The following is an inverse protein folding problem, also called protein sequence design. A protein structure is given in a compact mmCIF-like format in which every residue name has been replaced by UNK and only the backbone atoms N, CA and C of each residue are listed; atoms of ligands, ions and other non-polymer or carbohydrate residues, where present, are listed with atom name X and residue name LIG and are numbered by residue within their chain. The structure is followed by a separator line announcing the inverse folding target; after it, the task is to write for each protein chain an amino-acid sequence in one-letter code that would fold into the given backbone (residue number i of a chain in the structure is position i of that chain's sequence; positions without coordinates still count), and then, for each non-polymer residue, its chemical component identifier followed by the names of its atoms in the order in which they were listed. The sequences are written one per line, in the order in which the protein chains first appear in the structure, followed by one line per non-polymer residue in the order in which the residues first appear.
data_IF_173532809524
#
_entry.id   IF_173532809524
#
_cell.length_a   1.000
_cell.length_b   1.000
_cell.length_c   1.000
_cell.angle_alpha   90.00
_cell.angle_beta   90.00
_cell.angle_gamma   90.00
#
_symmetry.space_group_name_H-M   'P 1'
#
loop_
_entity.id
_entity.type
_entity.pdbx_description
1 polymer ?
#
# COMPACT_ATOMS: atom_id res chain seq x y z
N UNK A 1 -14.17 9.54 10.00
CA UNK A 1 -14.34 9.51 9.28
C UNK A 1 -12.28 9.68 9.26
N UNK A 2 -12.32 10.56 8.70
CA UNK A 2 -11.19 10.09 8.52
C UNK A 2 -10.59 11.08 9.44
N UNK A 3 -10.92 11.20 9.50
CA UNK A 3 -9.97 11.92 9.95
C UNK A 3 -9.03 11.05 10.32
N UNK A 4 -8.57 11.38 10.36
CA UNK A 4 -7.75 10.61 10.65
C UNK A 4 -6.90 10.05 10.54
N UNK A 5 -6.86 9.77 9.40
CA UNK A 5 -6.31 8.30 8.97
C UNK A 5 -5.25 8.60 8.47
N UNK A 6 -4.55 8.59 8.59
CA UNK A 6 -3.08 8.41 7.65
C UNK A 6 -3.35 7.30 6.73
N UNK A 7 -3.75 6.45 7.21
CA UNK A 7 -3.84 5.46 5.83
C UNK A 7 -4.81 5.68 4.92
N UNK A 8 -5.80 6.73 5.03
CA UNK A 8 -6.46 7.25 4.05
C UNK A 8 -5.94 7.83 2.83
N UNK A 9 -6.50 7.38 2.05
CA UNK A 9 -6.14 7.33 0.66
C UNK A 9 -7.05 7.57 -0.31
N UNK A 10 -8.15 8.52 -0.54
CA UNK A 10 -9.15 8.94 -1.16
C UNK A 10 -10.49 7.77 -0.48
N UNK A 11 -10.19 7.60 0.92
CA UNK A 11 -11.66 7.15 1.50
C UNK A 11 -11.02 5.57 1.56
N UNK A 12 -10.01 4.78 1.25
CA UNK A 12 -9.64 3.72 1.70
C UNK A 12 -8.00 3.70 2.52
N UNK A 13 -8.67 2.72 3.45
CA UNK A 13 -7.07 2.32 4.55
C UNK A 13 -6.14 1.30 3.74
N UNK A 14 -5.33 1.42 4.45
CA UNK A 14 -4.57 -0.10 3.81
C UNK A 14 -4.70 -0.77 5.22
N UNK A 15 -5.48 -0.39 6.94
CA UNK A 15 -5.71 -1.36 7.63
C UNK A 15 -7.09 -2.33 6.86
N UNK A 16 -8.55 -1.46 6.13
CA UNK A 16 -9.00 -1.97 5.16
C UNK A 16 -8.91 -3.34 5.32
N UNK A 17 -7.77 -3.01 3.94
CA UNK A 17 -8.00 -4.23 3.12
C UNK A 17 -7.13 -5.37 3.54
N UNK A 18 -6.07 -5.00 4.88
CA UNK A 18 -5.49 -6.37 4.95
C UNK A 18 -6.07 -6.72 6.76
N UNK A 19 -7.34 -5.91 7.03
CA UNK A 19 -7.89 -6.11 8.05
C UNK A 19 -7.40 -5.39 9.54
N UNK A 20 -8.40 -5.14 9.97
CA UNK A 20 -8.18 -4.37 11.61
C UNK A 20 -7.19 -4.38 12.17
N UNK A 21 -6.80 -5.71 12.81
CA UNK A 21 -6.16 -6.22 13.18
C UNK A 21 -4.11 -5.86 12.98
N UNK A 22 -4.00 -5.94 11.81
CA UNK A 22 -2.79 -5.79 11.55
C UNK A 22 -2.81 -3.69 11.15
N UNK A 23 -3.63 -3.54 10.43
CA UNK A 23 -3.64 -1.66 10.46
C UNK A 23 -3.22 -1.13 12.03
N UNK A 24 -3.99 -2.05 12.85
CA UNK A 24 -3.81 -1.81 14.45
C UNK A 24 -2.52 -1.61 14.80
N UNK A 25 -1.73 -3.16 14.10
CA UNK A 25 -0.56 -3.22 14.86
C UNK A 25 0.64 -2.18 14.29
N UNK A 26 0.37 -1.14 13.53
CA UNK A 26 1.32 -0.64 12.66
C UNK A 26 1.31 0.60 13.36
N UNK A 27 2.52 1.27 13.72
CA UNK A 27 2.81 2.41 14.13
C UNK A 27 2.64 3.64 13.12
N UNK A 28 2.99 4.49 13.83
CA UNK A 28 2.74 6.10 12.27
C UNK A 28 4.01 5.78 11.57
N UNK A 29 4.76 5.69 11.93
CA UNK A 29 6.37 5.49 10.95
C UNK A 29 5.82 4.48 9.62
N UNK A 30 5.70 2.91 10.65
CA UNK A 30 5.08 2.08 9.66
C UNK A 30 4.17 2.26 8.49
N UNK A 31 3.34 3.05 9.00
CA UNK A 31 2.20 3.49 8.01
C UNK A 31 2.53 4.18 6.50
N UNK A 32 3.08 5.37 7.75
CA UNK A 32 4.02 5.87 5.63
C UNK A 32 5.04 5.75 5.40
N UNK A 33 5.92 4.52 6.03
CA UNK A 33 6.74 3.89 4.91
C UNK A 33 6.00 3.21 3.99
N UNK A 34 5.17 2.33 4.67
CA UNK A 34 4.16 1.24 3.59
C UNK A 34 3.38 1.74 2.70
N UNK A 35 3.34 3.29 2.75
CA UNK A 35 2.24 4.07 1.81
C UNK A 35 3.01 4.56 0.92
N UNK A 36 4.78 5.59 1.39
CA UNK A 36 5.35 5.37 0.43
C UNK A 36 5.74 4.51 -0.70
N UNK A 37 6.28 3.21 0.20
CA UNK A 37 6.63 1.87 -0.80
C UNK A 37 5.48 1.70 -1.77
N UNK A 38 4.30 1.51 -1.63
CA UNK A 38 3.07 1.72 -2.16
C UNK A 38 3.06 2.39 -3.68
N UNK A 39 3.42 3.38 -2.85
CA UNK A 39 2.91 4.69 -4.31
C UNK A 39 4.36 5.02 -5.33
N UNK A 40 5.63 4.26 -4.35
CA UNK A 40 6.75 4.26 -5.60
C UNK A 40 6.51 2.86 -6.21
N UNK A 41 6.14 1.61 -5.62
CA UNK A 41 6.36 0.84 -6.84
C UNK A 41 4.83 0.98 -8.17
N UNK A 42 3.52 1.67 -7.27
CA UNK A 42 2.60 1.66 -8.48
C UNK A 42 3.15 2.95 -9.89
N UNK A 43 3.66 3.42 -9.37
CA UNK A 43 4.35 4.78 -10.20
C UNK A 43 5.37 3.98 -11.03
N UNK A 44 6.53 3.30 -10.72
CA UNK A 44 7.80 3.27 -11.27
C UNK A 44 8.20 1.92 -11.29
N UNK A 45 7.41 0.95 -10.87
CA UNK A 45 8.21 -0.35 -10.82
C UNK A 45 7.43 -1.26 -12.36
N UNK A 46 7.87 -2.38 -12.51
CA UNK A 46 7.18 -3.21 -14.06
C UNK A 46 6.45 -4.07 -12.77
N UNK A 47 5.86 -4.94 -13.55
CA UNK A 47 4.43 -6.05 -12.69
C UNK A 47 5.97 -6.92 -12.13
N UNK A 48 5.76 -7.33 -10.81
CA UNK A 48 6.37 -8.37 -9.91
C UNK A 48 7.53 -7.61 -9.71
N UNK A 49 7.92 -6.62 -9.91
CA UNK A 49 9.13 -5.80 -9.22
C UNK A 49 8.77 -5.13 -7.59
N UNK A 50 9.34 -5.71 -7.02
CA UNK A 50 9.16 -5.27 -5.49
C UNK A 50 9.60 -4.13 -5.15
N UNK A 51 8.85 -3.49 -4.67
CA UNK A 51 9.31 -2.25 -3.79
C UNK A 51 9.30 -2.28 -1.94
N UNK A 52 10.84 -2.43 -1.05
CA UNK A 52 11.02 -2.53 0.08
C UNK A 52 10.44 -1.74 1.12
N UNK A 53 10.20 -1.36 2.14
CA UNK A 53 10.34 -0.69 3.46
C UNK A 53 10.92 -1.76 4.71
N UNK A 54 11.46 -0.90 5.50
CA UNK A 54 11.70 -1.40 6.78
C UNK A 54 11.60 -0.56 8.12
N UNK A 55 10.94 -0.37 8.64
CA UNK A 55 11.29 0.74 10.30
C UNK A 55 12.24 -0.34 11.12
N UNK A 56 13.59 0.64 11.29
CA UNK A 56 14.56 0.00 12.33
C UNK A 56 13.47 0.15 13.95
N UNK A 57 12.79 1.15 14.00
CA UNK A 57 12.40 1.43 15.45
C UNK A 57 11.70 0.25 15.98
N UNK A 58 10.64 -0.25 14.70
CA UNK A 58 9.33 -1.04 15.44
C UNK A 58 10.01 -2.48 14.87
N UNK A 59 10.91 -2.71 14.27
CA UNK A 59 11.27 -3.53 13.20
C UNK A 59 10.20 -4.55 12.58
N UNK A 60 8.85 -3.49 11.92
CA UNK A 60 8.35 -4.09 11.16
C UNK A 60 8.92 -3.61 9.47
N UNK A 61 8.19 -4.74 8.61
CA UNK A 61 8.91 -4.17 7.53
C UNK A 61 7.76 -4.54 6.06
N UNK A 62 8.24 -4.47 5.05
CA UNK A 62 6.97 -4.97 4.00
C UNK A 62 7.75 -4.81 2.63
N UNK A 63 7.04 -5.35 2.11
CA UNK A 63 6.95 -5.38 0.25
C UNK A 63 6.03 -5.12 -0.60
N UNK A 64 5.90 -4.66 -1.21
CA UNK A 64 4.83 -4.26 -2.52
C UNK A 64 5.06 -4.61 -4.07
N UNK A 65 4.52 -4.77 -4.81
CA UNK A 65 4.55 -5.12 -6.32
C UNK A 65 3.61 -5.16 -6.84
N UNK A 66 3.55 -4.46 -7.90
CA UNK A 66 2.30 -4.47 -8.94
C UNK A 66 2.08 -6.19 -9.47
N UNK A 67 1.12 -6.50 -9.82
CA UNK A 67 1.17 -7.40 -10.48
C UNK A 67 0.09 -7.53 -11.46
N UNK A 68 -0.47 -6.68 -12.38
CA UNK A 68 -1.18 -6.44 -13.38
C UNK A 68 -1.52 -5.09 -13.81
N UNK A 69 -1.30 -4.38 -14.95
CA UNK A 69 -1.97 -2.93 -15.14
C UNK A 69 -2.67 -3.23 -16.39
N UNK A 70 -3.64 -2.52 -15.97
CA UNK A 70 -4.42 -1.87 -16.97
C UNK A 70 -5.08 -0.52 -17.26
N UNK A 71 -6.57 -0.27 -17.50
CA UNK A 71 -6.90 1.07 -17.97
C UNK A 71 -8.34 0.91 -17.68
N UNK A 72 -9.00 1.89 -17.25
CA UNK A 72 -10.23 1.97 -17.10
C UNK A 72 -10.60 3.43 -17.87
N UNK A 73 -11.54 3.20 -19.14
CA UNK A 73 -11.24 4.28 -19.53
C UNK A 73 -10.18 4.69 -20.07
N UNK A 74 -9.61 5.84 -19.61
CA UNK A 74 -7.77 6.28 -19.85
C UNK A 74 -7.22 6.66 -18.78
N UNK A 75 -7.95 5.99 -17.57
CA UNK A 75 -7.12 6.07 -16.45
C UNK A 75 -6.61 5.18 -16.54
N UNK A 76 -4.84 5.27 -15.94
CA UNK A 76 -4.25 3.79 -15.71
C UNK A 76 -4.62 2.87 -14.27
N UNK A 77 -4.88 2.27 -14.11
CA UNK A 77 -4.72 1.22 -12.73
C UNK A 77 -4.25 -0.21 -12.78
N UNK A 78 -3.87 -0.21 -11.43
CA UNK A 78 -2.54 -1.90 -11.63
C UNK A 78 -3.45 -2.49 -10.16
N UNK A 79 -3.50 -3.37 -10.46
CA UNK A 79 -3.43 -4.51 -9.05
C UNK A 79 -2.43 -4.54 -8.81
N UNK A 80 -2.29 -4.68 -7.25
CA UNK A 80 -1.12 -5.69 -6.41
C UNK A 80 -0.82 -6.01 -5.18
N UNK A 81 -0.01 -6.39 -4.59
CA UNK A 81 0.26 -7.37 -3.44
C UNK A 81 1.02 -6.96 -2.51
N UNK A 82 0.74 -6.63 -1.38
CA UNK A 82 1.66 -6.29 -0.27
C UNK A 82 1.78 -7.48 0.87
N UNK A 83 3.07 -7.62 1.28
CA UNK A 83 3.60 -8.20 2.32
C UNK A 83 3.74 -7.64 3.46
N UNK A 84 3.00 -7.74 4.62
CA UNK A 84 3.87 -6.96 5.71
C UNK A 84 4.21 -7.94 7.15
N UNK A 85 5.30 -7.32 7.27
CA UNK A 85 5.87 -8.56 8.71
C UNK A 85 5.66 -7.50 10.11
N UNK A 86 4.83 -7.81 11.14
CA UNK A 86 4.56 -7.25 12.04
C UNK A 86 4.66 -8.61 13.05
N UNK A 87 5.77 -7.78 13.70
CA UNK A 87 6.35 -9.25 15.11
C UNK A 87 6.78 -10.25 14.55
N UNK A 88 7.19 -10.42 13.33
CA UNK A 88 7.67 -11.75 13.11
C UNK A 88 6.74 -12.72 11.92
N UNK A 89 5.55 -12.10 12.05
CA UNK A 89 4.85 -13.03 11.19
C UNK A 89 3.67 -11.91 9.78
N UNK A 90 4.17 -12.87 9.23
CA UNK A 90 3.56 -11.86 7.63
C UNK A 90 1.97 -12.07 7.27
N UNK A 91 1.40 -10.81 6.90
CA UNK A 91 0.60 -11.00 6.39
C UNK A 91 0.44 -10.17 5.15
N UNK A 92 -0.47 -11.08 4.33
CA UNK A 92 -0.86 -10.76 2.60
C UNK A 92 -1.99 -10.11 2.12
N UNK A 93 -1.82 -9.13 1.77
CA UNK A 93 -2.78 -8.25 1.24
C UNK A 93 -2.91 -7.97 -0.42
N UNK A 94 -4.39 -7.51 -0.99
CA UNK A 94 -4.16 -7.59 -2.31
C UNK A 94 -5.00 -6.44 -2.89
N UNK A 95 -4.61 -5.75 -3.67
CA UNK A 95 -5.29 -4.30 -3.56
C UNK A 95 -5.27 -4.05 -5.11
N UNK A 96 -6.33 -2.70 -5.33
CA UNK A 96 -6.28 -1.77 -6.81
C UNK A 96 -6.18 -1.11 -6.65
N UNK A 97 -5.30 0.26 -7.24
CA UNK A 97 -5.33 1.64 -7.45
C UNK A 97 -5.81 2.05 -8.76
N UNK A 98 -5.94 3.15 -8.54
CA UNK A 98 -5.79 4.09 -10.06
C UNK A 98 -5.13 5.44 -10.08
N UNK A 99 -4.46 5.56 -11.31
CA UNK A 99 -3.78 7.19 -11.26
C UNK A 99 -4.57 8.03 -11.51
N UNK A 100 -4.48 9.16 -10.54
CA UNK A 100 -5.54 10.27 -10.57
C UNK A 100 -4.80 11.28 -11.59
N UNK A 101 -5.30 12.50 -12.51
CA UNK A 101 -4.85 13.59 -12.75
C UNK A 101 -3.85 13.96 -12.00
N UNK A 102 -3.91 14.19 -11.04
CA UNK A 102 -2.17 14.93 -9.96
C UNK A 102 -1.53 14.02 -9.72
N UNK A 103 -1.63 12.70 -10.26
CA UNK A 103 -0.39 11.94 -10.24
C UNK A 103 -0.49 10.84 -8.69
N UNK A 104 -1.44 11.25 -8.08
CA UNK A 104 -1.69 10.16 -7.08
C UNK A 104 -2.13 8.90 -7.44
N UNK A 105 -2.49 8.03 -6.89
CA UNK A 105 -2.38 6.47 -6.62
C UNK A 105 -3.94 6.68 -5.67
N UNK A 106 -4.97 6.19 -6.41
CA UNK A 106 -6.19 6.24 -5.07
C UNK A 106 -6.41 4.42 -4.99
N UNK A 107 -6.75 4.14 -3.68
CA UNK A 107 -7.07 2.67 -3.89
C UNK A 107 -8.54 2.52 -4.46
N UNK A 108 -9.01 1.43 -5.21
CA UNK A 108 -10.13 1.08 -5.07
C UNK A 108 -11.33 -0.14 -4.24
#
# INVERSE_FOLDING_TARGET
SSKNNLWTLAGVTLGAFLGNEIGASMDKTDILMAQNARNYALENNKVNSQAAWKNPDSGNSGVIYPTKTYSVGDQPCREFTQEIIIGGKIQTGYGKACRMADGSWQLQ
#
